data_IF_832443069964
#
_entry.id   IF_832443069964
#
_cell.length_a   1.000
_cell.length_b   1.000
_cell.length_c   1.000
_cell.angle_alpha   90.00
_cell.angle_beta   90.00
_cell.angle_gamma   90.00
#
_symmetry.space_group_name_H-M   'P 1'
#
loop_
_entity.id
_entity.type
_entity.pdbx_description
1 polymer ?
#
# COMPACT_ATOMS: atom_id res chain seq x y z
N UNK A 1 -16.85 19.69 -2.60
CA UNK A 1 -15.86 18.50 -2.92
C UNK A 1 -14.61 18.73 -3.21
N UNK A 2 -13.71 19.89 -2.10
CA UNK A 2 -12.38 19.74 -2.27
C UNK A 2 -11.02 18.62 -1.60
N UNK A 3 -12.34 18.46 -0.05
CA UNK A 3 -11.62 17.38 0.54
C UNK A 3 -11.15 16.30 0.09
N UNK A 4 -11.86 15.98 -0.76
CA UNK A 4 -11.50 14.49 -1.49
C UNK A 4 -9.67 14.46 -2.29
N UNK A 5 -10.11 15.27 -3.33
CA UNK A 5 -8.98 15.33 -3.74
C UNK A 5 -7.17 15.95 -3.30
N UNK A 6 -7.33 16.29 -2.10
CA UNK A 6 -6.41 16.62 -0.71
C UNK A 6 -6.05 15.41 -0.47
N UNK A 7 -6.96 14.46 0.32
CA UNK A 7 -6.30 13.10 0.64
C UNK A 7 -5.43 12.26 -0.48
N UNK A 8 -5.90 12.24 -1.62
CA UNK A 8 -5.26 11.40 -2.52
C UNK A 8 -3.89 12.17 -3.17
N UNK A 9 -3.96 13.09 -3.04
CA UNK A 9 -2.49 13.78 -3.40
C UNK A 9 -1.92 13.75 -1.71
N UNK A 10 -2.46 13.89 -0.34
CA UNK A 10 -1.54 13.21 0.75
C UNK A 10 -0.96 12.30 1.03
N UNK A 11 -1.71 10.91 -0.13
CA UNK A 11 -1.48 9.78 0.33
C UNK A 11 -0.56 9.41 -0.57
N UNK A 12 -0.71 9.75 -2.16
CA UNK A 12 0.34 9.91 -3.04
C UNK A 12 1.46 10.34 -2.70
N UNK A 13 1.67 11.40 -1.79
CA UNK A 13 3.00 12.01 -1.00
C UNK A 13 3.84 10.95 -0.42
N UNK A 14 2.81 10.11 0.54
CA UNK A 14 3.11 8.81 1.50
C UNK A 14 3.66 8.27 0.59
N UNK A 15 3.28 7.26 -0.53
CA UNK A 15 3.72 6.34 -0.84
C UNK A 15 4.49 6.36 -2.43
N UNK A 16 4.99 8.11 -2.32
CA UNK A 16 6.47 8.16 -3.33
C UNK A 16 7.70 7.57 -2.58
N UNK A 17 7.87 7.22 -1.78
CA UNK A 17 9.01 6.69 -1.25
C UNK A 17 9.08 4.91 -1.30
N UNK A 18 7.98 4.87 -1.58
CA UNK A 18 7.63 3.42 -2.06
C UNK A 18 8.85 2.72 -3.17
N UNK A 19 9.00 4.07 -4.17
CA UNK A 19 9.25 3.23 -5.44
C UNK A 19 10.98 3.04 -5.20
N UNK A 20 10.67 1.84 -5.80
CA UNK A 20 12.04 0.68 -6.26
C UNK A 20 12.04 0.01 -4.97
N UNK A 21 10.92 -0.08 -3.77
CA UNK A 21 11.17 -0.96 -2.78
C UNK A 21 10.78 -2.39 -3.25
N UNK A 22 10.29 -3.84 -2.52
CA UNK A 22 9.97 -4.82 -2.53
C UNK A 22 8.32 -5.17 -1.41
N UNK A 23 7.58 -4.51 -2.29
CA UNK A 23 6.17 -5.18 -1.78
C UNK A 23 5.85 -6.75 -1.03
N UNK A 24 5.11 -7.03 -0.05
CA UNK A 24 4.25 -8.26 -0.10
C UNK A 24 3.02 -7.68 0.56
N UNK A 25 2.00 -8.74 0.49
CA UNK A 25 0.68 -8.62 1.24
C UNK A 25 0.84 -9.51 1.98
N UNK A 26 1.21 -8.83 3.48
CA UNK A 26 1.65 -9.07 4.69
C UNK A 26 0.53 -9.93 5.76
N UNK A 27 -0.56 -9.51 5.65
CA UNK A 27 -1.58 -9.57 6.52
C UNK A 27 -2.80 -9.34 5.79
N UNK A 28 -3.94 -10.52 5.96
CA UNK A 28 -5.28 -10.25 5.73
C UNK A 28 -6.22 -10.43 6.74
N UNK A 29 -7.09 -9.39 7.53
CA UNK A 29 -7.96 -9.95 8.30
C UNK A 29 -9.01 -9.94 8.13
N UNK A 30 -9.83 -10.88 7.18
CA UNK A 30 -11.12 -11.13 6.73
C UNK A 30 -12.33 -10.39 7.74
N UNK A 31 -12.28 -10.87 8.61
CA UNK A 31 -13.46 -9.85 9.63
C UNK A 31 -13.38 -8.07 9.58
N UNK A 32 -12.50 -7.65 9.15
CA UNK A 32 -12.16 -5.98 9.12
C UNK A 32 -12.10 -5.94 7.74
N UNK A 33 -12.18 -6.63 6.71
CA UNK A 33 -11.54 -6.55 5.19
C UNK A 33 -10.51 -6.00 5.30
N UNK A 34 -9.51 -6.21 6.34
CA UNK A 34 -8.62 -5.36 6.15
C UNK A 34 -7.10 -6.10 5.47
N UNK A 35 -6.26 -4.99 5.01
CA UNK A 35 -5.34 -5.44 4.01
C UNK A 35 -3.92 -4.82 4.36
N UNK A 36 -2.82 -4.98 4.93
CA UNK A 36 -1.65 -4.66 5.48
C UNK A 36 -0.75 -5.35 4.24
N UNK A 37 -0.53 -4.07 3.24
CA UNK A 37 1.00 -4.51 1.96
C UNK A 37 2.51 -3.67 3.23
N UNK A 38 3.18 -4.35 3.04
CA UNK A 38 4.60 -4.79 3.53
C UNK A 38 5.55 -3.76 2.42
N UNK A 39 6.17 -2.41 2.78
CA UNK A 39 7.13 -2.79 1.45
C UNK A 39 8.26 -2.14 2.24
N UNK A 40 9.88 -3.20 1.67
CA UNK A 40 10.65 -2.77 2.08
C UNK A 40 11.96 -2.37 1.19
N UNK A 41 12.75 -1.90 1.55
CA UNK A 41 14.15 -1.60 0.63
C UNK A 41 15.14 -2.49 1.23
N UNK A 42 16.00 -3.08 0.03
CA UNK A 42 17.36 -4.33 -0.05
C UNK A 42 18.18 -2.80 0.76
N UNK A 43 19.15 -3.41 2.05
CA UNK A 43 19.85 -2.66 2.62
C UNK A 43 19.71 -1.88 3.16
N UNK A 44 18.62 -1.33 3.43
CA UNK A 44 17.87 -0.53 4.86
C UNK A 44 17.31 -1.47 6.03
N UNK A 45 16.70 -1.34 6.84
CA UNK A 45 15.78 -1.25 8.11
C UNK A 45 14.72 -0.68 7.57
N UNK A 46 14.18 0.04 6.78
CA UNK A 46 13.10 0.49 6.44
C UNK A 46 12.15 0.43 6.19
N UNK A 47 11.32 0.13 6.44
CA UNK A 47 9.66 -0.12 5.59
C UNK A 47 8.63 0.75 5.77
N UNK A 48 7.77 0.69 4.95
CA UNK A 48 6.31 1.18 4.98
C UNK A 48 5.34 0.01 4.42
N UNK A 49 4.19 0.47 6.03
CA UNK A 49 3.10 -0.27 5.84
C UNK A 49 1.50 0.70 5.73
N UNK A 50 1.24 -0.14 4.39
CA UNK A 50 0.00 0.28 3.82
C UNK A 50 -1.13 -0.51 4.75
N UNK A 51 -2.41 0.09 5.32
CA UNK A 51 -2.90 -0.69 6.03
C UNK A 51 -4.60 -0.44 5.62
N UNK A 52 -5.08 -0.97 4.86
CA UNK A 52 -6.52 -0.41 3.98
C UNK A 52 -7.21 -1.45 4.60
N UNK A 53 -8.76 -0.74 4.66
CA UNK A 53 -10.24 -1.17 5.28
C UNK A 53 -10.79 -1.36 4.04
N UNK A 54 -11.91 -2.04 4.61
CA UNK A 54 -12.98 -2.22 3.76
C UNK A 54 -12.45 -2.66 2.15
N UNK A 55 -12.00 -3.39 2.34
CA UNK A 55 -11.08 -4.42 0.85
C UNK A 55 -11.97 -4.68 -0.10
N UNK A 56 -12.90 -3.92 -1.19
CA UNK A 56 -13.64 -4.82 -1.64
C UNK A 56 -13.10 -5.60 -3.68
N UNK A 57 -11.55 -5.43 -3.61
CA UNK A 57 -11.29 -5.73 -4.53
C UNK A 57 -9.62 -5.80 -4.50
N UNK A 58 -9.06 -7.10 -5.21
CA UNK A 58 -7.30 -7.06 -4.98
C UNK A 58 -7.19 -8.27 -6.17
N UNK A 59 -6.15 -7.33 -7.37
CA UNK A 59 -5.74 -8.30 -8.04
C UNK A 59 -4.07 -7.86 -7.76
N UNK A 60 -3.39 -9.14 -7.35
CA UNK A 60 -2.06 -8.89 -6.86
C UNK A 60 -1.68 -10.60 -7.24
N UNK A 61 0.27 -10.10 -7.16
CA UNK A 61 0.65 -11.00 -6.74
C UNK A 61 0.96 -10.81 -5.43
N UNK A 62 1.31 -12.18 -4.59
CA UNK A 62 1.47 -12.19 -3.13
C UNK A 62 3.06 -11.39 -2.90
N UNK A 63 3.79 -11.30 -3.99
CA UNK A 63 4.84 -10.20 -3.66
C UNK A 63 5.33 -10.39 -4.55
N UNK A 64 6.22 -8.44 -5.04
CA UNK A 64 6.57 -7.75 -6.36
C UNK A 64 7.79 -6.87 -6.03
N UNK A 65 8.53 -6.50 -7.26
CA UNK A 65 9.60 -5.67 -7.03
C UNK A 65 9.17 -4.26 -7.26
N UNK A 66 10.23 -3.62 -7.49
CA UNK A 66 10.28 -2.36 -8.23
C UNK A 66 9.08 -1.70 -7.98
N UNK A 67 8.40 -1.74 -6.94
CA UNK A 67 7.22 -0.82 -6.18
C UNK A 67 7.20 0.57 -7.29
N UNK A 68 5.57 0.72 -7.92
CA UNK A 68 5.54 2.33 -8.11
C UNK A 68 4.00 2.28 -7.89
N UNK A 69 3.57 2.70 -6.69
CA UNK A 69 2.31 3.03 -6.50
C UNK A 69 1.88 3.86 -6.58
N UNK A 70 0.91 4.03 -6.90
CA UNK A 70 0.11 5.49 -6.89
C UNK A 70 -1.72 5.32 -6.79
N UNK A 71 -2.26 6.39 -5.95
CA UNK A 71 -3.54 6.53 -5.03
C UNK A 71 -4.64 7.25 -6.71
N UNK A 72 -6.10 6.26 -6.86
CA UNK A 72 -6.51 7.48 -7.73
C UNK A 72 -8.41 7.31 -6.79
N UNK A 73 -9.13 8.17 -7.33
CA UNK A 73 -10.50 8.04 -7.14
C UNK A 73 -10.73 6.86 -7.81
N UNK A 74 -11.79 6.28 -7.14
CA UNK A 74 -12.71 4.84 -7.52
C UNK A 74 -14.42 5.54 -7.84
N UNK A 75 -14.95 6.49 -7.46
CA UNK A 75 -15.91 7.20 -7.10
C UNK A 75 -16.77 6.61 -5.77
N UNK A 76 -17.92 7.18 -5.62
CA UNK A 76 -18.18 6.50 -4.42
C UNK A 76 -17.97 6.50 -2.99
N UNK A 77 -16.98 7.45 -2.97
CA UNK A 77 -16.13 7.07 -1.32
C UNK A 77 -15.35 6.49 -1.69
N UNK A 78 -14.73 5.26 -2.27
CA UNK A 78 -13.82 4.35 -2.32
C UNK A 78 -12.37 4.77 -3.17
N UNK A 79 -11.41 4.67 -2.82
CA UNK A 79 -9.61 4.71 -3.06
C UNK A 79 -9.26 3.73 -3.83
N UNK A 80 -8.54 3.94 -5.07
CA UNK A 80 -7.68 2.63 -5.68
C UNK A 80 -6.33 2.95 -5.15
N UNK A 81 -5.74 1.65 -4.75
CA UNK A 81 -4.15 1.72 -4.99
C UNK A 81 -3.54 0.92 -6.22
N UNK A 82 -2.64 1.54 -6.85
CA UNK A 82 -2.31 0.70 -7.95
C UNK A 82 -0.94 0.52 -8.21
N UNK A 83 -0.58 -0.83 -9.18
CA UNK A 83 0.98 -0.43 -9.09
C UNK A 83 0.74 -1.07 -11.17
N UNK A 84 1.01 -0.22 -11.92
CA UNK A 84 0.98 -0.88 -13.26
C UNK A 84 1.64 -1.90 -13.63
N UNK A 85 3.16 -1.66 -13.42
CA UNK A 85 3.73 -2.15 -13.77
C UNK A 85 3.75 -4.08 -13.28
N UNK A 86 3.55 -4.42 -11.59
CA UNK A 86 3.33 -5.36 -11.39
C UNK A 86 1.51 -5.65 -11.59
N UNK A 87 0.89 -5.15 -12.35
CA UNK A 87 -0.24 -5.36 -12.62
C UNK A 87 -1.03 -5.48 -11.11
N UNK A 88 -0.90 -4.51 -10.29
CA UNK A 88 -1.41 -4.46 -8.56
C UNK A 88 -2.66 -3.77 -8.75
N UNK A 89 -4.05 -4.11 -8.42
CA UNK A 89 -5.04 -3.40 -7.81
C UNK A 89 -5.75 -3.79 -6.49
N UNK A 90 -6.25 -2.85 -5.96
CA UNK A 90 -6.59 -2.69 -4.89
C UNK A 90 -7.63 -1.48 -4.46
N UNK A 91 -8.91 -2.28 -4.43
CA UNK A 91 -9.87 -1.18 -4.05
C UNK A 91 -10.44 -1.23 -2.81
N UNK A 92 -10.44 0.23 -1.49
CA UNK A 92 -10.76 0.47 -0.29
C UNK A 92 -11.77 1.36 0.00
N UNK A 93 -12.16 1.35 1.08
CA UNK A 93 -12.19 2.82 1.56
C UNK A 93 -11.92 3.72 2.25
N UNK A 94 -10.62 2.69 3.44
CA UNK A 94 -10.01 3.87 4.17
C UNK A 94 -8.55 3.04 4.39
N UNK A 95 -7.38 3.71 4.12
CA UNK A 95 -6.20 3.84 4.09
C UNK A 95 -5.51 4.31 5.25
N UNK A 96 -4.97 3.93 5.91
CA UNK A 96 -3.74 4.53 7.12
C UNK A 96 -2.31 3.89 6.57
N UNK A 97 -1.41 4.80 6.19
CA UNK A 97 0.09 4.99 5.76
C UNK A 97 1.22 4.62 7.22
N UNK A 98 1.72 3.80 7.40
CA UNK A 98 2.66 3.95 8.66
C UNK A 98 4.32 3.44 7.82
N UNK A 99 4.74 4.47 8.99
CA UNK A 99 6.67 4.15 8.94
C UNK A 99 7.22 3.78 9.98
N UNK A 100 8.24 1.92 9.01
CA UNK A 100 8.88 1.61 10.26
C UNK A 100 8.86 1.30 11.62
N UNK A 101 7.51 0.36 11.15
CA UNK A 101 6.60 -0.56 11.58
C UNK A 101 7.67 -1.81 12.12
N UNK A 102 7.83 -2.16 13.55
CA UNK A 102 7.91 -3.67 13.96
C UNK A 102 7.33 -4.83 13.86
N UNK A 103 7.51 -5.69 13.11
CA UNK A 103 9.28 -6.33 13.28
C UNK A 103 9.84 -5.55 12.20
N UNK A 104 11.03 -5.18 12.54
CA UNK A 104 12.04 -5.12 11.30
C UNK A 104 12.87 -6.12 11.20
N UNK A 105 12.63 -7.10 10.21
CA UNK A 105 13.33 -8.19 9.80
C UNK A 105 14.86 -7.92 8.94
N UNK A 106 15.59 -8.16 10.04
CA UNK A 106 16.72 -7.97 9.05
C UNK A 106 17.18 -8.88 8.64
N UNK A 107 17.83 -9.37 7.38
CA UNK A 107 19.02 -10.15 7.06
C UNK A 107 20.15 -9.91 7.20
N UNK A 108 20.74 -10.75 8.15
CA UNK A 108 22.07 -11.18 8.34
C UNK A 108 22.30 -12.33 6.97
N UNK A 109 22.63 -11.83 5.94
CA UNK A 109 23.55 -12.88 4.47
C UNK A 109 23.90 -11.60 3.60
#
# INVERSE_FOLDING_TARGET
MVMQESRVADLNAAVARARGGVAILWEYAASLSELTIRITWRGTSENLHIVCNGCTRLEADAGWNDVNLEWEHAGSGAIRLIDRQAHFLLLCAQVRVFDNIEPIYWEDR
#
